data_IF_640024582041
#
_entry.id   IF_640024582041
#
_cell.length_a   1.000
_cell.length_b   1.000
_cell.length_c   1.000
_cell.angle_alpha   90.00
_cell.angle_beta   90.00
_cell.angle_gamma   90.00
#
_symmetry.space_group_name_H-M   'P 1'
#
loop_
_entity.id
_entity.type
_entity.pdbx_description
1 polymer ?
#
# COMPACT_ATOMS: atom_id res chain seq x y z
N UNK A 1 8.68 -31.70 24.44
CA UNK A 1 9.32 -31.30 23.47
C UNK A 1 9.18 -30.12 22.81
N UNK A 2 10.35 -29.72 22.38
CA UNK A 2 10.86 -28.43 22.30
C UNK A 2 10.73 -28.73 20.73
N UNK A 3 9.56 -27.47 20.22
CA UNK A 3 9.36 -27.89 18.99
C UNK A 3 10.20 -26.61 18.05
N UNK A 4 10.91 -27.88 17.47
CA UNK A 4 12.00 -26.71 16.37
C UNK A 4 11.52 -25.82 15.29
N UNK A 5 11.71 -24.81 15.23
CA UNK A 5 11.12 -23.39 14.46
C UNK A 5 12.02 -23.53 13.07
N UNK A 6 11.76 -23.88 11.92
CA UNK A 6 12.34 -23.26 10.24
C UNK A 6 12.72 -21.91 10.49
N UNK A 7 13.36 -21.34 9.15
CA UNK A 7 13.15 -20.43 8.91
C UNK A 7 12.07 -19.96 7.88
N UNK A 8 10.96 -21.02 7.95
CA UNK A 8 9.83 -20.42 6.58
C UNK A 8 9.12 -19.77 7.45
N UNK A 9 8.50 -19.40 5.85
CA UNK A 9 6.54 -17.91 6.74
C UNK A 9 6.25 -18.87 7.86
N UNK A 10 5.91 -20.21 7.68
CA UNK A 10 4.48 -20.56 8.15
C UNK A 10 5.54 -20.42 9.94
N UNK A 11 6.49 -21.16 10.07
CA UNK A 11 6.93 -21.01 11.79
C UNK A 11 7.47 -20.09 12.33
N UNK A 12 7.86 -18.88 10.95
CA UNK A 12 8.14 -17.68 11.82
C UNK A 12 6.56 -16.87 12.09
N UNK A 13 5.86 -17.31 10.96
CA UNK A 13 4.41 -16.73 11.81
C UNK A 13 3.78 -17.21 12.68
N UNK A 14 3.98 -18.37 12.98
CA UNK A 14 3.87 -19.23 13.98
C UNK A 14 4.01 -18.66 15.12
N UNK A 15 5.30 -18.41 15.32
CA UNK A 15 6.37 -17.89 16.43
C UNK A 15 5.95 -16.43 16.94
N UNK A 16 5.54 -16.10 16.03
CA UNK A 16 5.14 -14.48 16.41
C UNK A 16 3.42 -14.52 16.88
N UNK A 17 2.74 -15.34 16.70
CA UNK A 17 1.47 -15.52 17.29
C UNK A 17 1.87 -16.32 18.70
N UNK A 18 2.43 -17.18 19.02
CA UNK A 18 2.89 -17.55 20.33
C UNK A 18 3.46 -16.63 21.32
N UNK A 19 4.27 -15.39 20.82
CA UNK A 19 4.93 -14.62 21.44
C UNK A 19 3.78 -13.56 21.28
N UNK A 20 2.69 -13.35 21.13
CA UNK A 20 1.11 -12.58 21.45
C UNK A 20 1.55 -11.30 20.48
N UNK A 21 1.70 -11.50 19.32
CA UNK A 21 1.95 -10.81 18.26
C UNK A 21 0.57 -11.16 17.05
N UNK A 22 0.11 -10.05 16.62
CA UNK A 22 -1.10 -9.89 15.87
C UNK A 22 -0.77 -9.99 14.22
N UNK A 23 -0.33 -11.16 13.72
CA UNK A 23 0.78 -11.23 12.56
C UNK A 23 -0.14 -10.63 11.59
N UNK A 24 -1.82 -10.00 11.63
CA UNK A 24 -2.45 -9.42 10.72
C UNK A 24 -1.68 -8.22 10.39
N UNK A 25 -1.48 -7.02 11.34
CA UNK A 25 -0.67 -5.96 11.44
C UNK A 25 1.07 -5.60 11.20
N UNK A 26 1.46 -6.66 10.65
CA UNK A 26 2.72 -7.21 10.30
C UNK A 26 2.84 -7.41 8.54
N UNK A 27 3.79 -7.10 7.82
CA UNK A 27 4.22 -7.34 6.77
C UNK A 27 5.58 -8.75 6.74
N UNK A 28 5.67 -9.73 6.68
CA UNK A 28 6.45 -10.48 6.57
C UNK A 28 7.47 -10.63 5.14
N UNK A 29 8.47 -10.64 5.54
CA UNK A 29 9.36 -10.80 4.14
C UNK A 29 10.21 -11.78 4.61
N UNK A 30 11.03 -12.52 3.69
CA UNK A 30 12.59 -13.73 4.34
C UNK A 30 13.36 -12.96 5.36
N UNK A 31 13.54 -11.62 5.04
CA UNK A 31 14.38 -10.79 5.60
C UNK A 31 14.32 -9.90 6.41
N UNK A 32 13.09 -9.35 6.45
CA UNK A 32 12.46 -8.02 7.21
C UNK A 32 11.08 -8.37 7.79
N UNK A 33 10.51 -7.63 8.87
CA UNK A 33 8.35 -7.92 9.22
C UNK A 33 8.86 -6.43 9.16
N UNK A 34 8.14 -6.10 8.27
CA UNK A 34 7.81 -4.13 8.59
C UNK A 34 6.41 -4.22 9.53
N UNK A 35 6.25 -3.54 10.39
CA UNK A 35 5.20 -2.94 11.25
C UNK A 35 4.09 -2.11 10.63
N UNK A 36 2.48 -2.69 10.26
CA UNK A 36 2.10 -1.38 9.51
C UNK A 36 1.18 -0.73 10.82
N UNK A 37 1.23 -1.75 11.78
CA UNK A 37 0.50 -0.93 12.67
C UNK A 37 1.01 -1.28 14.49
N UNK A 38 1.68 -0.38 14.86
CA UNK A 38 2.48 -0.56 16.17
C UNK A 38 1.42 -1.53 17.16
N UNK A 39 0.42 -0.18 17.29
CA UNK A 39 -0.81 -0.64 18.72
C UNK A 39 -1.73 -2.11 18.01
N UNK A 40 -1.95 -2.16 16.83
CA UNK A 40 -2.84 -3.23 16.56
C UNK A 40 -2.07 -5.19 16.64
N UNK A 41 -0.46 -4.53 16.09
CA UNK A 41 0.54 -5.53 16.04
C UNK A 41 0.87 -6.35 17.24
N UNK A 42 1.18 -5.21 18.28
CA UNK A 42 1.19 -5.94 19.91
C UNK A 42 2.17 -6.18 19.93
N UNK A 43 3.48 -5.67 18.51
CA UNK A 43 4.48 -6.46 18.40
C UNK A 43 5.55 -5.20 19.58
N UNK A 44 5.00 -5.48 20.90
CA UNK A 44 6.23 -4.83 21.60
C UNK A 44 7.75 -4.76 21.55
N UNK A 45 8.91 -3.82 22.38
CA UNK A 45 10.17 -3.70 22.62
C UNK A 45 10.46 -5.28 22.99
N UNK A 46 9.55 -5.54 24.36
CA UNK A 46 9.97 -6.83 24.77
C UNK A 46 9.90 -7.97 23.62
N UNK A 47 8.67 -7.72 23.04
CA UNK A 47 7.75 -9.05 22.18
C UNK A 47 10.01 -9.19 20.91
N UNK A 48 10.05 -8.28 20.52
CA UNK A 48 11.00 -7.86 19.79
C UNK A 48 11.75 -9.08 19.70
N UNK A 49 12.51 -8.34 21.26
CA UNK A 49 13.66 -9.06 22.43
C UNK A 49 13.66 -10.77 22.11
N UNK A 50 12.10 -10.99 22.33
CA UNK A 50 12.17 -12.16 22.67
C UNK A 50 12.39 -13.34 20.85
N UNK A 51 11.45 -12.86 20.26
CA UNK A 51 11.63 -12.89 18.79
C UNK A 51 13.23 -12.99 17.82
N UNK A 52 14.34 -11.76 18.18
CA UNK A 52 15.43 -12.23 18.25
C UNK A 52 16.25 -12.90 18.60
N UNK A 53 15.89 -13.52 19.86
CA UNK A 53 16.69 -14.83 19.80
C UNK A 53 16.48 -15.70 19.44
N UNK A 54 15.22 -15.44 18.43
CA UNK A 54 14.80 -17.00 17.85
C UNK A 54 15.45 -16.93 16.21
N UNK A 55 15.13 -15.70 15.59
CA UNK A 55 15.17 -15.21 14.48
C UNK A 55 16.11 -13.71 14.60
N UNK A 56 17.71 -14.00 14.84
CA UNK A 56 18.22 -12.84 14.98
C UNK A 56 18.50 -12.32 13.22
N UNK A 57 18.35 -12.82 12.64
CA UNK A 57 18.97 -12.78 10.97
C UNK A 57 17.74 -11.55 10.25
N UNK A 58 15.95 -11.82 10.61
CA UNK A 58 15.11 -11.32 10.42
C UNK A 58 15.11 -9.83 11.54
N UNK A 59 15.14 -8.86 10.39
CA UNK A 59 15.12 -7.38 10.96
C UNK A 59 13.74 -6.81 10.86
N UNK A 60 13.22 -6.28 11.91
CA UNK A 60 12.28 -5.99 12.59
C UNK A 60 12.53 -4.37 11.75
N UNK A 61 11.46 -3.91 10.96
CA UNK A 61 11.17 -2.77 10.61
C UNK A 61 10.30 -1.95 11.28
N UNK A 62 10.32 -0.72 12.14
CA UNK A 62 9.79 0.23 13.01
C UNK A 62 9.93 1.74 12.07
N UNK A 63 9.50 2.07 11.03
CA UNK A 63 9.36 3.11 10.24
C UNK A 63 7.73 3.82 10.39
N UNK A 64 7.92 5.08 10.79
CA UNK A 64 6.43 5.89 11.12
C UNK A 64 5.69 6.39 9.53
N UNK A 65 6.68 6.67 8.52
CA UNK A 65 6.15 6.70 7.46
C UNK A 65 5.47 5.89 6.45
N UNK A 66 6.00 4.61 6.90
CA UNK A 66 5.83 3.09 6.32
C UNK A 66 4.24 3.54 7.26
N UNK A 67 4.11 3.31 8.61
CA UNK A 67 2.59 3.43 9.30
C UNK A 67 2.03 3.88 8.69
N UNK A 68 2.47 5.26 8.73
CA UNK A 68 1.14 6.43 7.06
C UNK A 68 1.07 5.91 6.43
N UNK A 69 2.20 5.33 5.69
CA UNK A 69 1.52 4.79 4.18
C UNK A 69 0.89 3.75 4.46
N UNK A 70 0.69 2.56 5.46
CA UNK A 70 0.00 1.23 5.42
C UNK A 70 -1.32 1.91 5.86
N UNK A 71 -1.89 3.10 6.46
CA UNK A 71 -2.77 3.42 7.13
C UNK A 71 -3.64 4.04 6.10
N UNK A 72 -3.03 5.21 5.38
CA UNK A 72 -3.73 5.48 4.26
C UNK A 72 -3.89 3.93 3.14
N UNK A 73 -2.89 3.55 2.84
CA UNK A 73 -3.68 2.09 1.90
C UNK A 73 -4.64 1.24 2.33
N UNK A 74 -4.87 0.92 3.80
CA UNK A 74 -5.65 0.26 4.59
C UNK A 74 -7.20 0.96 4.47
N UNK A 75 -7.53 2.23 4.39
CA UNK A 75 -8.78 2.86 4.05
C UNK A 75 -9.49 2.56 2.92
N UNK A 76 -8.21 2.47 1.87
CA UNK A 76 -9.28 1.79 0.38
C UNK A 76 -9.47 0.28 1.03
N UNK A 77 -8.29 -0.12 1.11
CA UNK A 77 -8.67 -1.69 0.89
C UNK A 77 -9.51 -2.70 2.32
N UNK A 78 -9.83 -1.38 3.12
CA UNK A 78 -10.95 -2.42 3.86
C UNK A 78 -12.76 -1.95 3.25
N UNK A 79 -12.46 -1.59 2.26
CA UNK A 79 -13.70 -1.62 1.26
C UNK A 79 -13.91 -1.89 0.05
N UNK A 80 -12.62 -2.53 -0.29
CA UNK A 80 -12.43 -3.02 -1.76
C UNK A 80 -12.24 -4.61 -1.43
N UNK A 81 -11.35 -5.06 -0.54
CA UNK A 81 -10.90 -6.43 -0.47
C UNK A 81 -12.45 -7.15 0.36
N UNK A 82 -12.52 -7.88 -0.83
CA UNK A 82 -13.41 -9.29 -0.37
C UNK A 82 -13.18 -10.34 0.29
N UNK A 83 -13.55 -10.92 1.15
CA UNK A 83 -12.95 -12.13 2.09
C UNK A 83 -11.83 -13.13 1.50
N UNK A 84 -11.57 -14.24 1.17
CA UNK A 84 -11.26 -15.36 0.22
C UNK A 84 -11.02 -14.77 -1.03
N UNK A 85 -11.29 -13.74 -1.66
CA UNK A 85 -10.50 -13.34 -2.96
C UNK A 85 -9.02 -13.89 -3.53
N UNK A 86 -9.43 -13.96 -4.89
CA UNK A 86 -8.05 -14.35 -5.73
C UNK A 86 -7.76 -12.34 -6.12
N UNK A 87 -6.68 -12.04 -6.09
CA UNK A 87 -5.92 -10.88 -6.36
C UNK A 87 -4.71 -11.14 -6.90
N UNK A 88 -4.54 -10.42 -8.39
CA UNK A 88 -3.64 -10.42 -9.47
C UNK A 88 -2.75 -9.46 -8.71
N UNK A 89 -1.42 -9.75 -8.58
CA UNK A 89 -0.68 -8.84 -7.81
C UNK A 89 0.16 -8.15 -8.85
N UNK A 90 0.36 -7.09 -9.27
CA UNK A 90 1.39 -6.10 -10.23
C UNK A 90 3.45 -6.71 -10.30
N UNK A 91 3.33 -6.94 -11.20
CA UNK A 91 5.49 -7.43 -11.53
C UNK A 91 5.83 -6.28 -10.95
N UNK A 92 6.74 -6.51 -10.18
CA UNK A 92 7.97 -5.97 -9.40
C UNK A 92 7.81 -5.04 -8.27
N UNK A 93 6.62 -4.82 -8.08
CA UNK A 93 6.24 -3.68 -7.19
C UNK A 93 6.45 -4.11 -5.54
N UNK A 94 7.45 -3.87 -5.49
CA UNK A 94 7.60 -3.81 -3.89
C UNK A 94 6.72 -3.56 -2.59
N UNK A 95 6.63 -2.23 -2.95
CA UNK A 95 5.34 -0.99 -2.19
C UNK A 95 4.32 -2.32 -1.88
N UNK A 96 3.78 -2.87 -2.82
CA UNK A 96 2.38 -3.13 -2.96
C UNK A 96 2.92 -4.33 -2.64
N UNK A 97 3.27 -4.97 -2.82
CA UNK A 97 3.93 -6.50 -2.11
C UNK A 97 3.75 -6.23 -0.53
N UNK A 98 4.75 -5.58 -0.31
CA UNK A 98 4.97 -5.30 1.37
C UNK A 98 3.25 -5.43 1.40
N UNK A 99 2.48 -4.19 0.98
CA UNK A 99 1.17 -3.29 1.57
C UNK A 99 -0.08 -5.10 2.01
N UNK A 100 -0.14 -5.53 0.60
CA UNK A 100 -0.61 -6.76 0.52
C UNK A 100 -0.55 -8.01 1.21
N UNK A 101 0.98 -8.31 1.48
CA UNK A 101 1.02 -9.45 2.59
C UNK A 101 -0.14 -9.53 3.63
N UNK A 102 0.00 -8.54 4.35
CA UNK A 102 -0.52 -8.92 5.48
C UNK A 102 -2.28 -9.57 5.15
N UNK A 103 -3.10 -9.13 4.34
CA UNK A 103 -4.23 -9.29 3.76
C UNK A 103 -4.54 -10.81 3.56
N UNK A 104 -3.33 -11.86 3.15
CA UNK A 104 -3.61 -13.05 3.10
C UNK A 104 -3.70 -13.54 4.58
N UNK A 105 -3.66 -12.78 5.51
CA UNK A 105 -4.36 -13.52 7.04
C UNK A 105 -5.12 -12.75 7.49
N UNK A 106 -5.61 -11.22 6.87
CA UNK A 106 -6.30 -11.05 7.51
C UNK A 106 -7.83 -11.12 6.88
N UNK A 107 -8.02 -11.44 5.64
CA UNK A 107 -9.25 -11.61 4.70
C UNK A 107 -9.14 -13.47 3.85
N UNK A 108 -7.81 -13.85 4.33
CA UNK A 108 -7.73 -14.85 3.83
C UNK A 108 -7.40 -14.96 1.79
N UNK A 109 -7.30 -13.43 1.59
CA UNK A 109 -7.08 -13.61 -0.20
C UNK A 109 -5.81 -14.51 -0.28
N UNK A 110 -5.79 -14.71 -1.84
CA UNK A 110 -4.65 -15.62 -2.24
C UNK A 110 -4.43 -14.77 -3.46
N UNK A 111 -2.75 -14.25 -3.49
CA UNK A 111 -2.20 -13.13 -3.90
C UNK A 111 -1.36 -14.10 -5.36
N UNK A 112 -1.67 -13.53 -6.45
CA UNK A 112 -1.33 -14.54 -7.71
C UNK A 112 -0.85 -13.80 -8.37
N UNK A 113 0.32 -14.10 -9.63
CA UNK A 113 0.91 -13.10 -10.26
C UNK A 113 0.52 -13.68 -12.14
N UNK A 114 -0.25 -14.62 -11.82
CA UNK A 114 -0.65 -15.11 -13.51
C UNK A 114 -1.73 -15.74 -12.80
N UNK A 115 -2.61 -16.15 -14.07
CA UNK A 115 -3.56 -17.41 -13.93
C UNK A 115 -5.07 -16.33 -13.77
N UNK A 116 -5.96 -17.28 -13.40
CA UNK A 116 -7.69 -16.81 -12.93
C UNK A 116 -7.58 -15.21 -11.79
N UNK A 117 -8.57 -14.55 -11.77
CA UNK A 117 -8.25 -13.53 -10.59
C UNK A 117 -9.76 -12.92 -10.60
N UNK A 118 -10.09 -12.52 -9.14
CA UNK A 118 -11.17 -11.57 -9.17
C UNK A 118 -11.12 -10.39 -9.09
N UNK A 119 -9.94 -9.58 -8.54
CA UNK A 119 -9.24 -8.16 -8.79
C UNK A 119 -7.89 -8.33 -9.41
N UNK A 120 -7.86 -7.17 -9.57
CA UNK A 120 -6.58 -6.70 -10.27
C UNK A 120 -6.16 -5.91 -8.82
N UNK A 121 -4.73 -5.65 -8.76
CA UNK A 121 -4.02 -4.60 -8.04
C UNK A 121 -3.75 -3.27 -8.90
N UNK A 122 -4.00 -2.36 -9.19
CA UNK A 122 -3.19 -1.06 -9.90
C UNK A 122 -2.60 -0.36 -8.44
N UNK A 123 -1.45 -0.09 -9.06
CA UNK A 123 -0.04 0.79 -8.38
C UNK A 123 -0.06 1.89 -8.43
N UNK A 124 -0.74 2.56 -9.10
CA UNK A 124 -1.41 4.17 -9.18
C UNK A 124 -1.04 4.36 -7.91
N UNK A 125 -0.92 5.98 -7.77
CA UNK A 125 -0.13 6.55 -6.71
C UNK A 125 -1.00 7.57 -6.48
N UNK A 126 -0.83 8.32 -5.79
CA UNK A 126 -1.82 10.05 -5.50
C UNK A 126 -1.56 11.13 -6.57
N UNK A 127 0.19 11.28 -7.08
CA UNK A 127 1.02 11.66 -7.34
C UNK A 127 0.47 11.94 -9.27
N UNK A 128 0.08 10.32 -9.63
CA UNK A 128 -0.27 9.72 -11.13
C UNK A 128 -1.50 9.99 -11.26
N UNK A 129 -2.50 10.11 -10.21
CA UNK A 129 -3.78 10.24 -10.34
C UNK A 129 -3.90 12.06 -10.58
N UNK A 130 -3.46 12.36 -10.02
CA UNK A 130 -3.54 13.90 -10.12
C UNK A 130 -2.90 14.82 -11.00
N UNK A 131 -1.63 14.00 -11.68
CA UNK A 131 -1.32 14.24 -12.82
C UNK A 131 -2.29 14.18 -13.74
N UNK A 132 -3.06 12.85 -14.26
CA UNK A 132 -3.81 12.55 -15.07
C UNK A 132 -5.02 13.38 -14.96
N UNK A 133 -5.20 14.13 -13.98
CA UNK A 133 -6.80 14.90 -13.89
C UNK A 133 -6.14 16.24 -14.27
N UNK A 134 -5.16 16.88 -13.90
CA UNK A 134 -4.27 18.03 -14.67
C UNK A 134 -4.27 18.25 -16.39
N UNK A 135 -3.70 16.87 -16.56
CA UNK A 135 -3.47 16.61 -17.81
C UNK A 135 -4.87 16.59 -18.70
N UNK A 136 -6.15 16.06 -18.52
CA UNK A 136 -6.91 15.52 -18.96
C UNK A 136 -7.79 17.07 -19.49
N UNK A 137 -7.59 17.97 -18.23
CA UNK A 137 -8.59 19.34 -18.01
C UNK A 137 -6.90 20.02 -19.21
N UNK A 138 -6.21 20.18 -18.83
CA UNK A 138 -5.02 20.81 -20.01
C UNK A 138 -5.38 20.74 -21.06
N UNK A 139 -5.60 19.08 -21.59
CA UNK A 139 -5.81 18.69 -23.23
C UNK A 139 -7.31 19.52 -23.58
N UNK A 140 -7.97 19.18 -22.62
CA UNK A 140 -9.26 19.48 -22.76
C UNK A 140 -10.74 18.43 -23.05
N UNK A 141 -10.46 17.52 -22.55
CA UNK A 141 -11.18 15.82 -22.30
C UNK A 141 -11.92 15.74 -21.26
N UNK A 142 -11.82 16.88 -20.23
CA UNK A 142 -12.68 17.18 -19.31
C UNK A 142 -11.91 16.09 -18.28
N UNK A 143 -12.65 15.53 -16.94
CA UNK A 143 -12.77 14.65 -16.47
C UNK A 143 -12.76 13.29 -16.49
N UNK A 144 -11.51 12.02 -16.63
CA UNK A 144 -11.64 10.91 -17.11
C UNK A 144 -11.81 10.08 -15.36
N UNK A 145 -13.64 9.43 -15.53
CA UNK A 145 -13.47 8.66 -14.32
C UNK A 145 -13.25 7.04 -14.74
N UNK A 146 -12.49 6.73 -15.12
CA UNK A 146 -11.68 4.92 -15.68
C UNK A 146 -11.72 4.08 -14.34
N UNK A 147 -11.93 4.28 -13.45
CA UNK A 147 -11.20 3.48 -12.02
C UNK A 147 -12.36 1.90 -12.42
N UNK A 148 -12.06 1.24 -13.17
CA UNK A 148 -12.81 0.00 -13.16
C UNK A 148 -13.14 -0.75 -11.71
N UNK A 149 -14.27 -1.61 -11.88
CA UNK A 149 -14.74 -1.96 -10.93
C UNK A 149 -14.14 -3.65 -10.32
N UNK A 150 -13.11 -4.08 -11.24
CA UNK A 150 -12.44 -5.21 -10.34
C UNK A 150 -10.92 -4.36 -10.54
N UNK A 151 -11.05 -3.64 -10.54
CA UNK A 151 -9.39 -3.35 -10.07
C UNK A 151 -9.35 -2.13 -8.36
N UNK A 152 -8.46 -2.97 -7.55
CA UNK A 152 -8.15 -1.96 -6.85
C UNK A 152 -7.33 -1.44 -6.72
N UNK A 153 -6.91 -0.09 -5.73
CA UNK A 153 -6.13 1.11 -5.97
C UNK A 153 -5.66 1.24 -4.37
N UNK A 154 -4.58 0.36 -3.90
CA UNK A 154 -4.35 0.51 -2.86
C UNK A 154 -3.19 2.35 -2.29
N UNK A 155 -2.15 2.51 -3.42
CA UNK A 155 -2.00 3.38 -3.34
C UNK A 155 -2.03 4.57 -3.81
N UNK A 156 -3.58 4.85 -4.39
CA UNK A 156 -4.46 6.39 -4.62
C UNK A 156 -4.31 7.18 -3.77
N UNK A 157 -4.56 7.20 -2.55
CA UNK A 157 -4.05 7.70 -1.36
C UNK A 157 -3.00 8.49 -0.86
N UNK A 158 -1.81 7.74 -1.47
CA UNK A 158 -0.45 7.73 -0.96
C UNK A 158 0.56 8.28 -2.16
N UNK A 159 0.93 9.60 -1.12
CA UNK A 159 1.60 10.42 -2.18
C UNK A 159 3.06 10.56 -2.74
N UNK A 160 3.88 10.16 -3.75
CA UNK A 160 5.15 9.92 -3.96
C UNK A 160 6.51 9.98 -3.56
N UNK A 161 6.58 11.14 -2.90
CA UNK A 161 7.27 11.52 -1.99
C UNK A 161 7.33 10.72 -0.51
N UNK A 162 6.07 9.90 0.02
CA UNK A 162 6.28 9.50 1.00
C UNK A 162 6.58 7.43 0.36
N UNK A 163 5.94 7.19 -0.78
CA UNK A 163 6.87 6.24 -1.30
C UNK A 163 8.27 6.16 -1.49
N UNK A 164 8.71 6.74 -1.83
CA UNK A 164 9.97 6.89 -2.18
C UNK A 164 11.16 7.12 -0.66
N UNK A 165 10.83 8.11 0.22
CA UNK A 165 11.48 8.36 0.86
C UNK A 165 11.85 7.12 1.73
N UNK A 166 10.42 6.11 1.83
CA UNK A 166 10.31 5.00 2.48
C UNK A 166 11.28 4.33 1.61
N UNK A 167 11.29 3.64 0.40
CA UNK A 167 12.15 2.77 -0.53
C UNK A 167 13.48 3.39 -0.32
N UNK A 168 13.87 4.31 -0.32
CA UNK A 168 15.65 4.63 0.10
C UNK A 168 15.40 4.61 1.73
N UNK A 169 14.82 4.83 2.25
CA UNK A 169 15.53 4.40 3.68
C UNK A 169 15.54 2.60 3.69
N UNK A 170 14.96 2.19 3.24
CA UNK A 170 14.66 0.89 3.27
C UNK A 170 15.56 -0.19 2.19
N UNK A 171 16.51 0.96 1.52
CA UNK A 171 17.41 0.60 0.29
C UNK A 171 16.76 -0.26 -0.59
N UNK A 172 15.79 0.02 -1.14
CA UNK A 172 15.19 -0.38 -2.09
C UNK A 172 15.62 0.92 -3.09
N UNK A 173 14.75 0.26 -4.67
CA UNK A 173 14.89 1.07 -5.55
C UNK A 173 13.57 1.87 -5.50
N UNK A 174 13.95 3.36 -5.73
CA UNK A 174 12.64 4.06 -6.04
C UNK A 174 11.51 4.07 -6.94
N UNK A 175 10.59 4.41 -6.87
CA UNK A 175 9.78 4.06 -8.46
C UNK A 175 9.28 5.71 -8.79
N UNK A 176 8.97 5.78 -10.19
CA UNK A 176 9.19 7.23 -10.78
C UNK A 176 7.37 7.10 -10.84
N UNK A 177 7.09 8.73 -11.14
CA UNK A 177 5.58 8.68 -11.79
C UNK A 177 5.59 8.73 -13.22
N UNK A 178 4.25 7.57 -13.49
CA UNK A 178 4.11 6.68 -14.38
C UNK A 178 3.40 7.67 -15.11
N UNK A 179 2.53 8.56 -14.89
CA UNK A 179 1.92 9.72 -15.68
C UNK A 179 2.73 11.04 -15.60
N UNK A 180 3.69 11.62 -16.63
CA UNK A 180 4.44 12.55 -16.64
C UNK A 180 4.29 13.90 -17.80
N UNK A 181 3.00 13.96 -17.50
CA UNK A 181 2.46 15.24 -18.44
C UNK A 181 2.99 16.47 -17.70
N UNK A 182 4.36 16.82 -18.97
CA UNK A 182 5.03 18.12 -18.42
C UNK A 182 4.24 19.46 -17.88
N UNK A 183 3.35 19.69 -18.87
CA UNK A 183 2.58 20.94 -17.88
C UNK A 183 1.64 20.22 -16.71
N UNK A 184 1.35 19.44 -16.51
CA UNK A 184 0.51 18.91 -15.80
C UNK A 184 1.85 18.82 -14.34
N UNK A 185 2.76 18.58 -14.44
CA UNK A 185 3.85 18.24 -13.57
C UNK A 185 4.21 19.73 -13.05
N UNK A 186 4.39 20.34 -14.19
CA UNK A 186 5.18 21.93 -13.80
C UNK A 186 3.89 22.36 -12.95
N UNK A 187 2.83 22.38 -13.02
CA UNK A 187 1.43 23.31 -12.88
C UNK A 187 1.38 22.30 -11.02
N UNK A 188 1.72 21.17 -10.66
CA UNK A 188 2.11 20.74 -9.55
C UNK A 188 2.78 21.11 -8.64
N UNK A 189 3.77 21.59 -9.04
CA UNK A 189 4.80 21.88 -8.42
C UNK A 189 4.52 23.38 -7.87
N UNK A 190 4.30 24.27 -8.89
CA UNK A 190 3.74 25.12 -8.68
C UNK A 190 2.47 25.35 -7.40
N UNK A 191 1.92 24.16 -7.37
CA UNK A 191 0.22 24.32 -6.32
C UNK A 191 1.13 23.46 -5.19
N UNK A 192 2.17 23.18 -5.22
CA UNK A 192 2.93 22.74 -3.44
C UNK A 192 3.07 23.75 -2.75
N UNK A 193 4.07 24.88 -3.50
CA UNK A 193 4.45 25.96 -3.04
C UNK A 193 2.79 26.59 -2.63
N UNK A 194 2.36 26.38 -3.29
CA UNK A 194 0.78 27.81 -2.68
C UNK A 194 -0.01 27.13 -1.61
N UNK A 195 0.00 25.45 -1.78
CA UNK A 195 -1.19 24.86 -1.14
C UNK A 195 -0.92 23.26 -0.65
N UNK A 196 -0.16 22.82 0.52
CA UNK A 196 0.31 21.93 0.36
C UNK A 196 -0.10 20.16 0.20
N UNK A 197 -1.78 20.82 0.15
CA UNK A 197 -2.73 19.53 0.66
C UNK A 197 -3.45 19.53 -1.13
N UNK A 198 -3.46 20.28 -1.68
CA UNK A 198 -3.88 20.61 -3.21
C UNK A 198 -4.21 19.39 -3.57
N UNK A 199 -3.01 18.07 -3.80
CA UNK A 199 -3.10 16.76 -4.72
C UNK A 199 -4.53 15.98 -3.36
N UNK A 200 -4.53 16.02 -2.21
CA UNK A 200 -5.12 15.29 -1.70
C UNK A 200 -7.06 15.99 -2.03
N UNK A 201 -7.26 17.18 -1.82
CA UNK A 201 -8.18 18.33 -2.83
C UNK A 201 -8.91 17.88 -4.00
N UNK A 202 -7.55 17.70 -4.82
CA UNK A 202 -8.03 17.53 -6.37
C UNK A 202 -8.52 16.04 -6.76
N UNK A 203 -7.94 15.30 -5.44
CA UNK A 203 -8.65 13.86 -5.83
C UNK A 203 -9.95 13.98 -4.85
N UNK A 204 -10.52 14.66 -3.88
CA UNK A 204 -11.51 14.52 -3.22
C UNK A 204 -12.84 15.13 -4.47
N UNK A 205 -12.37 16.32 -5.12
CA UNK A 205 -13.36 16.93 -6.02
C UNK A 205 -13.48 16.62 -6.98
N UNK A 206 -12.14 15.47 -7.60
CA UNK A 206 -12.91 14.55 -8.51
C UNK A 206 -14.12 13.76 -8.36
N UNK A 207 -13.51 12.46 -7.17
CA UNK A 207 -14.54 12.11 -6.55
C UNK A 207 -16.08 11.93 -6.36
N UNK A 208 -15.87 13.56 -6.28
CA UNK A 208 -17.05 13.94 -5.47
C UNK A 208 -17.90 14.68 -6.92
N UNK A 209 -17.42 14.88 -7.73
CA UNK A 209 -18.09 15.18 -9.20
C UNK A 209 -18.64 14.09 -9.70
N UNK A 210 -17.31 12.94 -9.62
CA UNK A 210 -18.01 11.76 -10.40
C UNK A 210 -18.96 11.13 -9.87
N UNK A 211 -19.25 11.06 -8.23
CA UNK A 211 -21.08 10.43 -7.45
C UNK A 211 -22.01 11.51 -7.71
N UNK A 212 -21.44 12.72 -8.03
CA UNK A 212 -22.64 13.79 -8.51
C UNK A 212 -23.52 13.42 -9.85
N UNK A 213 -22.49 13.27 -10.74
CA UNK A 213 -22.58 12.49 -12.50
C UNK A 213 -23.53 11.41 -12.23
N UNK A 214 -23.08 10.26 -11.05
CA UNK A 214 -23.29 8.39 -11.28
C UNK A 214 -25.05 8.90 -10.94
N UNK A 215 -25.13 9.97 -9.50
CA UNK A 215 -26.67 10.32 -8.87
C UNK A 215 -27.84 10.95 -9.99
N UNK A 216 -27.28 11.24 -11.07
CA UNK A 216 -28.04 12.09 -11.95
C UNK A 216 -28.25 10.75 -13.09
N UNK A 217 -27.69 9.83 -13.39
CA UNK A 217 -28.31 9.26 -14.23
C UNK A 217 -29.56 8.17 -13.59
#
# INVERSE_FOLDING_TARGET
>A
DKEEFSTSKKDVLKFLKIIGVDTRFISYTPQKIYINNLRFSKFSRKREATFKKHYPEIEIVRNSLFQKICSKSSKVLSFEINPNSVILMPQNNFMVEVLMEPYTRKYGVKLVYEGDYDYVINPTILDDEVNGIFSAIFHGDGLEFNKKSDEIYPLINVPLDWINSFLEMDGKKIIENENNDELATSFMEFLEDVAPQYRENVLKASEYIEKKLETKK
#
